data_IF_248957119445
#
_entry.id   IF_248957119445
#
_cell.length_a   1.000
_cell.length_b   1.000
_cell.length_c   1.000
_cell.angle_alpha   90.00
_cell.angle_beta   90.00
_cell.angle_gamma   90.00
#
_symmetry.space_group_name_H-M   'P 1'
#
loop_
_entity.id
_entity.type
_entity.pdbx_description
1 polymer ?
#
# COMPACT_ATOMS: atom_id res chain seq x y z
N UNK A 1 13.02 -8.62 -25.48
CA UNK A 1 11.63 -8.95 -24.89
C UNK A 1 11.00 -8.24 -25.32
N UNK A 2 10.01 -7.87 -26.12
CA UNK A 2 9.00 -7.33 -27.14
C UNK A 2 8.06 -7.00 -25.70
N UNK A 3 7.85 -6.00 -25.39
CA UNK A 3 6.23 -5.20 -24.43
C UNK A 3 5.27 -5.18 -25.35
N UNK A 4 4.37 -6.31 -25.14
CA UNK A 4 3.35 -5.90 -25.70
C UNK A 4 2.70 -4.90 -25.06
N UNK A 5 2.70 -3.57 -25.70
CA UNK A 5 1.82 -2.63 -25.39
C UNK A 5 -0.05 -2.58 -24.97
N UNK A 6 -0.09 -3.06 -26.20
CA UNK A 6 -1.35 -3.53 -26.00
C UNK A 6 -1.99 -4.46 -24.53
N UNK A 7 -1.21 -5.47 -24.18
CA UNK A 7 -1.05 -6.58 -23.23
C UNK A 7 -1.66 -5.90 -21.72
N UNK A 8 -0.69 -4.87 -21.53
CA UNK A 8 -0.18 -4.28 -20.47
C UNK A 8 -1.32 -3.21 -20.33
N UNK A 9 -1.82 -1.84 -21.56
CA UNK A 9 -3.13 -1.38 -20.96
C UNK A 9 -4.43 -1.96 -21.04
N UNK A 10 -4.46 -3.41 -21.73
CA UNK A 10 -5.40 -4.28 -20.96
C UNK A 10 -5.57 -4.54 -20.00
N UNK A 11 -4.55 -5.24 -19.61
CA UNK A 11 -4.19 -5.25 -17.83
C UNK A 11 -4.78 -3.78 -16.98
N UNK A 12 -4.48 -3.30 -17.26
CA UNK A 12 -4.22 -1.98 -16.20
C UNK A 12 -5.82 -1.72 -16.52
N UNK A 13 -6.51 -1.70 -17.56
CA UNK A 13 -7.93 -1.33 -17.54
C UNK A 13 -8.67 -2.39 -16.49
N UNK A 14 -8.52 -3.31 -16.98
CA UNK A 14 -8.97 -4.51 -16.14
C UNK A 14 -9.01 -4.20 -14.62
N UNK A 15 -7.77 -4.05 -14.37
CA UNK A 15 -7.47 -4.16 -12.73
C UNK A 15 -8.11 -2.48 -12.49
N UNK A 16 -7.81 -1.05 -13.12
CA UNK A 16 -9.17 -0.12 -12.67
C UNK A 16 -10.32 -0.70 -12.80
N UNK A 17 -11.09 -1.02 -13.46
CA UNK A 17 -12.42 -1.31 -13.46
C UNK A 17 -12.61 -2.03 -12.12
N UNK A 18 -11.88 -3.24 -11.81
CA UNK A 18 -12.29 -4.19 -10.47
C UNK A 18 -11.92 -3.15 -9.45
N UNK A 19 -10.96 -2.53 -9.41
CA UNK A 19 -11.24 -1.41 -8.14
C UNK A 19 -11.97 -0.80 -7.98
N UNK A 20 -12.02 0.02 -8.83
CA UNK A 20 -13.49 0.85 -9.02
C UNK A 20 -15.16 0.34 -8.55
N UNK A 21 -14.94 -0.81 -9.20
CA UNK A 21 -16.55 -1.56 -8.54
C UNK A 21 -15.91 -2.07 -7.30
N UNK A 22 -14.84 -2.75 -6.65
CA UNK A 22 -15.06 -3.17 -5.28
C UNK A 22 -15.30 -2.15 -4.53
N UNK A 23 -14.67 -0.92 -5.06
CA UNK A 23 -14.78 0.57 -3.75
C UNK A 23 -15.77 1.26 -3.90
N UNK A 24 -17.03 1.01 -5.18
CA UNK A 24 -18.07 1.68 -5.14
C UNK A 24 -19.43 0.64 -4.41
N UNK A 25 -18.79 -0.85 -4.63
CA UNK A 25 -19.51 -1.63 -3.72
C UNK A 25 -19.48 -1.60 -2.60
N UNK A 26 -18.08 -1.35 -2.13
CA UNK A 26 -17.66 -1.10 -0.68
C UNK A 26 -18.38 0.01 0.23
N UNK A 27 -18.72 1.14 -0.63
CA UNK A 27 -19.22 2.31 -0.28
C UNK A 27 -20.64 2.33 -0.07
N UNK A 28 -21.43 1.59 -1.27
CA UNK A 28 -23.12 1.19 -1.29
C UNK A 28 -23.02 0.45 0.06
N UNK A 29 -22.45 -0.77 0.33
CA UNK A 29 -22.88 -1.39 1.52
C UNK A 29 -22.62 -1.10 2.82
N UNK A 30 -21.22 -0.14 2.93
CA UNK A 30 -21.61 0.63 4.19
C UNK A 30 -22.19 1.64 4.21
N UNK A 31 -22.74 2.28 3.21
CA UNK A 31 -24.12 3.55 3.09
C UNK A 31 -25.37 2.49 3.68
N UNK A 32 -25.66 1.30 3.38
CA UNK A 32 -26.81 0.52 3.51
C UNK A 32 -26.45 0.03 5.04
N UNK A 33 -25.52 -0.47 5.47
CA UNK A 33 -25.51 -0.72 6.76
C UNK A 33 -24.18 -1.25 6.93
N UNK A 34 -23.33 0.12 8.29
CA UNK A 34 -22.10 -0.44 8.53
C UNK A 34 -21.66 -1.06 9.11
N UNK A 35 -22.60 -2.04 9.67
CA UNK A 35 -23.01 -2.96 10.64
C UNK A 35 -22.19 -4.62 9.67
N UNK A 36 -22.16 -4.24 8.31
CA UNK A 36 -21.79 -5.27 7.58
C UNK A 36 -20.06 -5.15 7.97
N UNK A 37 -19.56 -4.44 7.60
CA UNK A 37 -18.51 -4.44 8.16
C UNK A 37 -17.68 -4.28 9.33
N UNK A 38 -18.17 -5.74 10.03
CA UNK A 38 -17.33 -6.24 11.19
C UNK A 38 -16.36 -6.68 11.13
N UNK A 39 -15.65 -6.47 12.49
CA UNK A 39 -14.12 -6.51 12.64
C UNK A 39 -13.64 -7.90 12.02
N UNK A 40 -14.70 -8.98 12.15
CA UNK A 40 -14.71 -10.50 11.64
C UNK A 40 -14.35 -10.26 10.70
N UNK A 41 -15.58 -9.60 9.91
CA UNK A 41 -15.38 -9.88 8.08
C UNK A 41 -14.17 -9.51 7.46
N UNK A 42 -13.93 -8.08 8.45
CA UNK A 42 -12.65 -7.41 7.29
C UNK A 42 -11.30 -8.54 7.59
N UNK A 43 -11.58 -8.95 8.89
CA UNK A 43 -10.09 -10.38 8.63
C UNK A 43 -10.21 -11.62 7.88
N UNK A 44 -11.31 -11.82 8.05
CA UNK A 44 -11.48 -12.58 6.93
C UNK A 44 -10.97 -12.49 4.98
N UNK A 45 -11.56 -11.00 5.20
CA UNK A 45 -11.10 -10.33 3.90
C UNK A 45 -9.84 -10.53 3.97
N UNK A 46 -8.99 -9.84 4.62
CA UNK A 46 -7.70 -9.42 5.04
C UNK A 46 -6.75 -10.90 4.48
N UNK A 47 -7.24 -12.27 5.67
CA UNK A 47 -6.61 -13.23 5.27
C UNK A 47 -6.64 -13.55 3.75
N UNK A 48 -8.29 -13.56 3.10
CA UNK A 48 -8.28 -14.02 1.90
C UNK A 48 -6.83 -12.88 0.26
N UNK A 49 -7.33 -11.87 0.90
CA UNK A 49 -6.13 -10.99 -0.06
C UNK A 49 -5.15 -11.00 0.09
N UNK A 50 -4.53 -11.52 1.58
CA UNK A 50 -2.87 -11.97 2.10
C UNK A 50 -2.88 -13.34 1.15
N UNK A 51 -3.21 -14.25 1.64
CA UNK A 51 -3.05 -15.73 0.89
C UNK A 51 -3.23 -15.41 -1.04
N UNK A 52 -4.25 -14.75 -1.29
CA UNK A 52 -4.33 -14.56 -3.11
C UNK A 52 -3.17 -13.55 -3.51
N UNK A 53 -3.10 -12.77 -2.98
CA UNK A 53 -2.25 -11.13 -3.31
C UNK A 53 -1.02 -11.69 -3.07
N UNK A 54 -0.61 -11.75 -1.38
CA UNK A 54 0.84 -11.90 -0.72
C UNK A 54 1.45 -12.84 -1.13
N UNK A 55 1.09 -14.26 -1.36
CA UNK A 55 1.69 -15.19 -1.84
C UNK A 55 2.28 -14.96 -3.04
N UNK A 56 1.36 -14.71 -3.79
CA UNK A 56 2.15 -14.50 -5.50
C UNK A 56 3.10 -13.63 -5.31
N UNK A 57 2.98 -12.62 -4.43
CA UNK A 57 4.25 -11.19 -4.32
C UNK A 57 5.58 -12.00 -4.33
N UNK A 58 5.88 -12.96 -3.42
CA UNK A 58 7.03 -13.64 -3.15
C UNK A 58 7.45 -14.11 -4.17
N UNK A 59 6.40 -14.94 -4.80
CA UNK A 59 7.04 -15.21 -6.47
C UNK A 59 7.90 -14.62 -7.28
N UNK A 60 7.37 -13.39 -7.62
CA UNK A 60 7.30 -12.39 -8.58
C UNK A 60 8.76 -11.54 -7.92
N UNK A 61 9.09 -11.54 -6.66
CA UNK A 61 10.68 -11.14 -6.18
C UNK A 61 11.08 -12.56 -7.19
N UNK A 62 11.11 -13.59 -6.45
CA UNK A 62 12.24 -14.20 -7.23
C UNK A 62 12.76 -14.31 -8.80
N UNK A 63 11.23 -13.91 -9.48
CA UNK A 63 11.29 -13.69 -11.18
C UNK A 63 12.13 -12.80 -11.39
N UNK A 64 12.21 -11.37 -10.61
CA UNK A 64 12.67 -10.60 -10.76
C UNK A 64 14.51 -10.62 -10.48
N UNK A 65 14.98 -11.05 -9.00
CA UNK A 65 15.93 -11.42 -8.73
C UNK A 65 16.43 -12.47 -9.98
N UNK A 66 16.20 -13.20 -10.71
CA UNK A 66 16.12 -14.21 -11.41
C UNK A 66 16.81 -13.27 -12.75
N UNK A 67 16.03 -12.37 -13.25
CA UNK A 67 16.06 -11.14 -14.50
C UNK A 67 17.52 -10.20 -13.95
N UNK A 68 17.66 -9.82 -12.56
CA UNK A 68 18.62 -9.57 -12.41
C UNK A 68 19.72 -9.72 -11.72
N UNK A 69 19.99 -10.80 -11.30
CA UNK A 69 21.08 -11.59 -10.84
C UNK A 69 21.25 -12.99 -11.36
N UNK A 70 20.70 -13.47 -12.41
CA UNK A 70 20.85 -14.73 -13.08
C UNK A 70 22.23 -15.11 -13.87
N UNK A 71 22.91 -13.53 -13.92
CA UNK A 71 24.25 -14.26 -14.39
C UNK A 71 25.35 -14.03 -13.43
N UNK A 72 25.15 -14.14 -12.14
CA UNK A 72 25.82 -14.30 -11.46
C UNK A 72 25.88 -15.58 -10.60
N UNK A 73 27.05 -16.26 -10.81
CA UNK A 73 27.04 -17.66 -10.28
C UNK A 73 26.40 -17.64 -8.96
N UNK A 74 25.71 -18.26 -8.39
CA UNK A 74 25.10 -19.38 -7.71
C UNK A 74 24.08 -17.80 -7.06
N UNK A 75 23.50 -17.49 -7.63
CA UNK A 75 22.19 -15.99 -7.41
C UNK A 75 21.43 -16.58 -6.82
N UNK A 76 20.74 -17.73 -6.52
CA UNK A 76 19.75 -17.81 -5.84
C UNK A 76 20.51 -18.31 -4.13
N UNK A 77 21.39 -18.29 -4.28
CA UNK A 77 21.73 -19.20 -2.86
C UNK A 77 22.04 -17.61 -2.48
N UNK A 78 22.74 -16.36 -2.71
CA UNK A 78 22.74 -15.05 -2.85
C UNK A 78 21.68 -13.94 -2.41
N UNK A 79 20.75 -14.48 -3.05
CA UNK A 79 19.42 -14.16 -3.04
C UNK A 79 18.37 -14.46 -2.08
N UNK A 80 18.96 -15.63 -2.08
CA UNK A 80 18.14 -16.13 -0.54
C UNK A 80 18.51 -16.39 0.32
N UNK A 81 19.65 -16.40 0.93
CA UNK A 81 19.93 -15.54 1.71
C UNK A 81 20.27 -14.13 2.61
N UNK A 82 20.13 -13.62 1.74
CA UNK A 82 20.04 -11.81 1.41
C UNK A 82 18.47 -11.36 1.71
N UNK A 83 17.57 -12.27 1.03
CA UNK A 83 16.37 -12.20 1.33
C UNK A 83 15.85 -12.58 2.95
N UNK A 84 16.40 -14.18 3.14
CA UNK A 84 16.15 -14.13 4.35
C UNK A 84 16.88 -13.62 5.95
N UNK A 85 18.17 -12.99 5.58
CA UNK A 85 18.75 -12.55 6.40
C UNK A 85 17.79 -11.10 6.59
N UNK A 86 17.10 -10.53 5.63
CA UNK A 86 16.33 -9.03 5.83
C UNK A 86 14.82 -9.42 6.88
N UNK A 87 14.68 -10.79 6.60
CA UNK A 87 13.64 -11.12 6.94
C UNK A 87 13.58 -11.09 8.47
N UNK A 88 14.96 -11.91 8.45
CA UNK A 88 15.54 -12.02 9.86
C UNK A 88 15.83 -10.70 10.37
N UNK A 89 16.58 -10.27 10.06
CA UNK A 89 16.88 -8.44 10.74
C UNK A 89 15.40 -7.15 10.98
N UNK A 90 14.70 -7.74 10.19
CA UNK A 90 13.51 -7.35 10.75
C UNK A 90 12.61 -7.56 11.81
N UNK A 91 12.35 -9.04 11.75
CA UNK A 91 12.27 -9.60 12.74
C UNK A 91 12.89 -9.19 14.43
N UNK A 92 14.01 -9.30 14.40
CA UNK A 92 15.32 -8.84 15.54
C UNK A 92 14.55 -7.53 15.83
N UNK A 93 14.94 -6.10 14.62
CA UNK A 93 14.02 -5.40 15.14
C UNK A 93 12.97 -5.25 15.76
N UNK A 94 11.99 -6.13 15.60
CA UNK A 94 10.52 -6.05 15.96
C UNK A 94 10.39 -6.27 17.43
N UNK A 95 11.13 -7.64 17.74
CA UNK A 95 11.54 -8.44 19.41
C UNK A 95 12.23 -7.13 20.29
N UNK A 96 13.11 -6.37 19.55
CA UNK A 96 13.69 -5.01 20.47
C UNK A 96 13.32 -3.89 20.65
N UNK A 97 12.08 -3.67 19.88
CA UNK A 97 10.91 -2.82 19.54
C UNK A 97 10.21 -2.45 18.85
N UNK A 98 9.04 -3.02 18.98
CA UNK A 98 8.16 -3.43 17.85
C UNK A 98 7.29 -1.55 17.44
N UNK A 99 7.60 -0.74 18.27
CA UNK A 99 7.14 0.04 17.47
C UNK A 99 8.39 0.81 16.26
N UNK A 100 9.02 0.96 16.33
CA UNK A 100 10.10 1.34 15.44
C UNK A 100 10.27 0.19 14.49
N UNK A 101 9.87 -0.91 14.45
CA UNK A 101 9.78 -2.14 13.41
C UNK A 101 8.41 -1.63 12.81
N UNK A 102 7.51 -1.05 13.59
CA UNK A 102 6.27 -0.37 12.71
C UNK A 102 6.34 0.49 12.20
N UNK A 103 7.09 1.77 12.74
CA UNK A 103 7.49 3.32 12.10
C UNK A 103 8.15 2.64 10.42
N UNK A 104 9.12 1.60 10.74
CA UNK A 104 10.18 1.28 9.50
C UNK A 104 8.95 0.48 8.53
N UNK A 105 7.96 -0.45 8.86
CA UNK A 105 7.36 -0.63 8.05
C UNK A 105 6.24 -0.13 7.43
N UNK A 106 5.88 1.15 7.91
CA UNK A 106 5.01 2.12 7.40
C UNK A 106 5.75 3.00 6.22
N UNK A 107 6.97 3.14 6.68
CA UNK A 107 7.77 4.37 5.62
C UNK A 107 8.14 3.52 4.64
N UNK A 108 8.74 2.09 4.78
CA UNK A 108 8.83 1.17 3.78
C UNK A 108 8.05 0.71 2.67
N UNK A 109 6.72 0.82 3.38
CA UNK A 109 5.35 0.64 2.29
C UNK A 109 5.11 1.80 1.49
N UNK A 110 5.23 2.91 2.09
CA UNK A 110 4.99 4.18 1.22
C UNK A 110 6.66 4.36 -0.03
N UNK A 111 7.45 3.98 0.32
CA UNK A 111 8.30 4.15 -0.46
C UNK A 111 7.80 2.78 -1.81
N UNK A 112 7.41 1.68 -1.33
CA UNK A 112 7.44 0.51 -1.94
C UNK A 112 5.82 1.37 -2.94
N UNK A 113 5.09 1.69 -2.60
CA UNK A 113 3.56 1.91 -3.21
C UNK A 113 3.97 3.30 -4.10
N UNK A 114 4.65 4.06 -3.74
CA UNK A 114 5.16 5.20 -4.54
C UNK A 114 5.92 4.79 -5.58
N UNK A 115 7.05 4.08 -5.64
CA UNK A 115 7.78 2.76 -6.65
C UNK A 115 7.41 2.19 -7.55
N UNK A 116 6.09 1.16 -6.94
CA UNK A 116 5.08 0.56 -7.95
C UNK A 116 4.27 1.04 -8.83
N UNK A 117 3.72 2.56 -8.28
CA UNK A 117 3.22 3.38 -9.03
C UNK A 117 4.01 4.36 -10.39
N UNK A 118 5.34 4.30 -9.38
CA UNK A 118 6.38 5.36 -10.34
C UNK A 118 6.77 3.43 -11.80
N UNK A 119 7.09 2.57 -11.17
CA UNK A 119 7.63 1.81 -12.16
C UNK A 119 6.80 1.28 -13.38
N UNK A 120 5.46 1.65 -13.30
CA UNK A 120 4.41 0.96 -14.13
C UNK A 120 4.51 2.11 -15.10
N UNK A 121 5.10 3.08 -14.95
CA UNK A 121 4.91 4.36 -16.37
C UNK A 121 6.00 4.77 -17.00
N UNK A 122 7.33 3.86 -16.54
CA UNK A 122 9.08 4.16 -17.51
C UNK A 122 9.26 5.35 -17.31
N UNK A 123 8.91 6.49 -16.03
CA UNK A 123 9.47 8.28 -15.81
C UNK A 123 10.68 7.71 -15.03
N UNK A 124 11.47 7.82 -16.13
CA UNK A 124 13.25 7.99 -15.66
C UNK A 124 13.12 9.22 -15.18
N UNK A 125 12.12 10.62 -14.78
CA UNK A 125 11.92 12.11 -14.66
C UNK A 125 11.07 12.38 -13.51
N UNK A 126 10.37 10.81 -12.75
CA UNK A 126 9.33 11.56 -11.44
C UNK A 126 10.62 12.32 -10.13
N UNK A 127 9.41 12.94 -10.03
CA UNK A 127 9.89 13.97 -8.66
C UNK A 127 10.23 12.56 -7.44
N UNK A 128 11.00 12.15 -7.00
CA UNK A 128 11.29 11.68 -5.61
C UNK A 128 9.78 12.37 -4.70
N UNK A 129 9.49 13.16 -4.38
CA UNK A 129 8.83 13.83 -3.50
C UNK A 129 7.28 13.39 -3.73
N UNK A 130 7.31 13.66 -5.11
CA UNK A 130 5.98 13.27 -5.93
C UNK A 130 5.62 11.40 -5.61
N UNK A 131 6.45 10.77 -6.17
CA UNK A 131 6.59 9.30 -5.67
C UNK A 131 6.01 9.17 -4.10
N UNK A 132 6.60 10.09 -3.25
CA UNK A 132 6.59 9.17 -1.65
C UNK A 132 4.92 10.11 -1.32
N UNK A 133 4.68 11.18 -2.07
CA UNK A 133 3.16 11.95 -1.66
C UNK A 133 2.48 10.58 -1.93
N UNK A 134 1.90 10.51 -3.33
CA UNK A 134 1.35 9.34 -3.80
C UNK A 134 1.40 7.97 -2.76
N UNK A 135 2.58 7.10 -3.12
CA UNK A 135 2.92 6.08 -1.80
C UNK A 135 2.25 6.10 -0.26
N UNK A 136 2.06 7.68 -0.07
CA UNK A 136 1.94 7.85 1.47
C UNK A 136 0.35 7.78 1.56
N UNK A 137 -0.43 8.19 0.42
CA UNK A 137 -2.08 7.87 0.43
C UNK A 137 -2.87 6.60 1.28
N UNK A 138 -2.52 5.13 0.79
CA UNK A 138 -2.94 4.19 1.31
C UNK A 138 -2.87 4.22 2.75
N UNK A 139 -1.81 4.45 3.36
CA UNK A 139 -1.28 4.55 4.56
C UNK A 139 -1.91 5.92 5.49
N UNK A 140 -1.65 6.72 5.04
CA UNK A 140 -1.97 8.26 5.51
C UNK A 140 -3.43 8.59 5.75
N UNK A 141 -3.88 8.67 4.70
CA UNK A 141 -5.63 8.84 4.52
C UNK A 141 -6.19 7.97 5.60
N UNK A 142 -6.27 6.95 6.30
CA UNK A 142 -6.74 6.11 6.82
C UNK A 142 -6.30 6.23 8.33
N UNK A 143 -4.79 6.71 8.72
CA UNK A 143 -4.46 6.74 9.74
C UNK A 143 -4.96 8.24 10.14
N UNK A 144 -5.18 9.73 9.40
CA UNK A 144 -5.54 10.87 9.57
C UNK A 144 -7.58 10.91 10.05
N UNK A 145 -7.70 10.03 8.96
CA UNK A 145 -9.44 10.14 9.24
C UNK A 145 -10.12 9.11 10.18
N UNK A 146 -9.10 7.83 10.44
CA UNK A 146 -10.04 6.52 11.10
C UNK A 146 -8.96 6.41 11.89
N UNK A 147 -8.10 7.46 13.13
CA UNK A 147 -6.83 8.15 13.66
C UNK A 147 -7.20 6.51 15.25
N UNK A 148 -8.97 6.94 15.60
CA UNK A 148 -8.79 5.81 16.70
C UNK A 148 -8.90 4.26 16.48
N UNK A 149 -9.28 3.87 15.48
CA UNK A 149 -9.40 2.25 14.79
C UNK A 149 -7.90 2.10 14.56
N UNK A 150 -7.09 2.92 13.76
CA UNK A 150 -5.84 2.25 12.99
C UNK A 150 -5.11 2.63 14.23
N UNK A 151 -5.35 3.32 15.31
CA UNK A 151 -4.34 3.12 16.51
C UNK A 151 -4.25 1.57 17.31
N UNK A 152 -6.17 1.59 17.36
CA UNK A 152 -6.11 0.97 18.48
C UNK A 152 -5.73 -1.13 17.49
N UNK A 153 -5.32 -1.00 16.07
CA UNK A 153 -5.21 -2.00 15.57
C UNK A 153 -4.04 -1.85 15.90
N UNK A 154 -2.90 -0.66 15.30
CA UNK A 154 -1.22 -1.16 15.83
C UNK A 154 -1.38 -1.19 17.29
N UNK A 155 -1.76 -0.99 18.06
CA UNK A 155 -1.83 -1.45 19.73
C UNK A 155 -1.91 -2.79 19.80
N UNK A 156 -2.94 -3.53 19.40
CA UNK A 156 -3.31 -4.98 19.43
C UNK A 156 -2.09 -5.28 18.48
N UNK A 157 -1.24 -5.38 17.58
CA UNK A 157 -0.14 -5.80 16.19
C UNK A 157 1.20 -5.77 17.58
N UNK A 158 1.48 -4.39 18.23
CA UNK A 158 2.68 -4.28 18.94
C UNK A 158 2.64 -4.12 20.25
N UNK A 159 1.61 -4.72 21.26
CA UNK A 159 1.11 -5.16 22.52
C UNK A 159 1.54 -3.80 23.74
N UNK A 160 1.38 -2.97 22.96
CA UNK A 160 1.86 -1.83 23.51
C UNK A 160 1.41 -0.32 23.16
N UNK A 161 0.52 0.31 24.40
CA UNK A 161 -0.17 1.34 24.33
C UNK A 161 0.51 2.71 23.05
N UNK A 162 -0.01 3.21 22.79
CA UNK A 162 0.43 4.19 21.54
C UNK A 162 -0.34 5.64 22.37
N UNK A 163 0.48 6.65 22.13
CA UNK A 163 -0.37 8.10 22.19
C UNK A 163 -0.70 8.38 20.63
N UNK A 164 -2.08 8.38 20.55
CA UNK A 164 -2.78 8.40 19.79
C UNK A 164 -2.53 10.38 19.18
N UNK A 165 -2.27 10.33 17.92
CA UNK A 165 -1.72 11.91 17.68
C UNK A 165 -3.51 12.84 17.44
N UNK A 166 -3.85 13.85 17.79
CA UNK A 166 -5.18 14.64 17.49
C UNK A 166 -4.56 14.85 16.03
N UNK A 167 -5.23 14.83 14.89
CA UNK A 167 -4.76 15.35 13.66
C UNK A 167 -6.31 16.22 13.44
N UNK A 168 -5.82 17.39 13.44
CA UNK A 168 -6.57 18.58 13.41
C UNK A 168 -7.39 19.50 12.14
N UNK A 169 -8.51 19.83 11.90
CA UNK A 169 -8.82 19.97 10.30
C UNK A 169 -7.89 20.93 9.35
N UNK A 170 -7.38 20.92 9.96
CA UNK A 170 -6.59 22.08 9.36
C UNK A 170 -4.81 21.16 8.38
N UNK A 171 -4.44 19.90 9.36
CA UNK A 171 -3.93 19.21 9.28
C UNK A 171 -4.19 18.25 7.64
N UNK A 172 -5.85 17.78 7.83
CA UNK A 172 -6.08 17.03 7.29
C UNK A 172 -6.27 17.70 6.10
N UNK A 173 -6.94 18.87 6.12
CA UNK A 173 -7.14 19.80 4.34
C UNK A 173 -6.09 20.03 3.93
N UNK A 174 -5.02 20.39 4.76
CA UNK A 174 -3.74 20.46 3.76
C UNK A 174 -2.97 19.31 3.33
N UNK A 175 -3.13 18.12 3.79
CA UNK A 175 -2.82 16.86 2.97
C UNK A 175 -3.79 16.87 2.28
N UNK A 176 -5.16 17.06 2.28
CA UNK A 176 -6.08 16.50 0.97
C UNK A 176 -5.72 17.20 0.22
N UNK A 177 -5.44 18.72 0.11
CA UNK A 177 -4.89 19.72 -0.71
C UNK A 177 -3.89 19.27 -1.30
N UNK A 178 -3.09 19.03 -0.97
CA UNK A 178 -1.65 18.57 -1.28
C UNK A 178 -1.95 17.44 -2.47
N UNK A 179 -2.59 16.65 -1.91
CA UNK A 179 -2.67 14.75 -2.51
C UNK A 179 -3.72 15.89 -4.38
N UNK A 180 -4.66 16.54 -3.62
CA UNK A 180 -5.57 16.97 -4.88
C UNK A 180 -4.26 18.23 -5.84
N UNK A 181 -3.56 19.10 -5.43
CA UNK A 181 -2.55 19.05 -6.73
C UNK A 181 -1.97 17.96 -7.34
N UNK A 182 -1.22 17.27 -6.34
CA UNK A 182 -0.69 16.39 -7.38
C UNK A 182 -1.15 15.29 -8.16
N UNK A 183 -2.67 15.06 -7.79
CA UNK A 183 -3.65 14.08 -9.02
C UNK A 183 -3.52 15.47 -9.91
N UNK A 184 -4.10 16.46 -10.57
CA UNK A 184 -4.06 17.62 -11.25
C UNK A 184 -2.54 17.73 -12.04
N UNK A 185 -1.64 17.37 -11.09
CA UNK A 185 -0.42 17.60 -12.38
C UNK A 185 -0.54 16.29 -13.61
N UNK A 186 -1.30 15.34 -13.25
CA UNK A 186 -1.69 14.32 -14.33
C UNK A 186 -2.67 13.55 -14.16
N UNK A 187 -4.34 13.72 -14.37
CA UNK A 187 -4.85 13.72 -13.60
C UNK A 187 -5.39 12.54 -14.44
N UNK A 188 -5.30 12.25 -15.83
CA UNK A 188 -4.96 10.81 -16.26
C UNK A 188 -4.44 9.68 -15.78
N UNK A 189 -3.25 10.08 -15.44
CA UNK A 189 -2.54 8.76 -14.79
C UNK A 189 -3.10 8.43 -13.24
N UNK A 190 -3.66 9.51 -12.76
CA UNK A 190 -3.38 8.99 -11.15
C UNK A 190 -5.55 9.24 -11.27
N UNK A 191 -5.97 8.91 -11.97
CA UNK A 191 -8.03 8.48 -12.27
C UNK A 191 -8.59 7.66 -11.34
N UNK A 192 -7.68 6.91 -10.63
CA UNK A 192 -7.83 5.07 -9.87
C UNK A 192 -7.98 5.84 -8.48
N UNK A 193 -7.04 6.75 -8.01
CA UNK A 193 -7.31 7.86 -7.02
C UNK A 193 -8.26 8.77 -6.70
N UNK A 194 -8.89 9.19 -7.70
CA UNK A 194 -10.52 9.67 -7.42
C UNK A 194 -11.83 8.83 -6.97
N UNK A 195 -11.21 7.34 -6.90
CA UNK A 195 -12.35 6.88 -6.43
C UNK A 195 -11.56 6.14 -5.07
N UNK A 196 -10.70 5.65 -5.22
CA UNK A 196 -9.76 5.23 -3.71
C UNK A 196 -9.62 6.25 -2.71
N UNK A 197 -9.25 7.36 -2.93
CA UNK A 197 -9.49 7.94 -1.69
C UNK A 197 -11.02 8.38 -1.18
N UNK A 198 -12.14 8.68 -1.35
CA UNK A 198 -13.19 8.65 -0.63
C UNK A 198 -13.57 6.76 -0.14
N UNK A 199 -13.15 5.69 -0.56
CA UNK A 199 -13.25 4.56 0.09
C UNK A 199 -12.31 4.63 1.28
N UNK A 200 -10.65 5.11 1.14
CA UNK A 200 -10.11 5.49 2.51
C UNK A 200 -10.40 6.52 3.49
N UNK A 201 -11.58 7.17 3.27
CA UNK A 201 -11.69 7.84 4.07
C UNK A 201 -13.19 7.93 4.77
N UNK A 202 -13.78 7.35 4.22
CA UNK A 202 -15.64 6.59 4.03
C UNK A 202 -15.54 5.31 4.76
N UNK A 203 -14.77 3.97 4.07
CA UNK A 203 -14.90 3.01 4.91
C UNK A 203 -13.79 2.39 5.78
N UNK A 204 -14.14 1.75 6.99
CA UNK A 204 -13.52 1.57 7.75
C UNK A 204 -12.18 0.65 7.45
N UNK A 205 -10.84 0.86 8.36
CA UNK A 205 -9.44 0.69 8.22
C UNK A 205 -9.61 -0.66 7.98
#
# INVERSE_FOLDING_TARGET
MQSYPYLEKKYKTIQLVLLVNVALAGLILNFIDASLFSYELQYYILIFFVAIIGLPHGFFDYMNSQKLYGHIHNWILIFTVGYVSLAFLYLLVWILSPIAALIIFLLLATVHFGMEEASIERFVDQSKVLMIIIGSIPIMLPIMFHTDNVFFIFEQIIDENLIVPDFNIILKSTYLLLIAVVLLLDYRKYLAYLFLIPCLIYLPP
#
